data_IF_755167006879
#
_entry.id   IF_755167006879
#
_cell.length_a   1.000
_cell.length_b   1.000
_cell.length_c   1.000
_cell.angle_alpha   90.00
_cell.angle_beta   90.00
_cell.angle_gamma   90.00
#
_symmetry.space_group_name_H-M   'P 1'
#
loop_
_entity.id
_entity.type
_entity.pdbx_description
1 polymer ?
#
# COMPACT_ATOMS: atom_id res chain seq x y z
N UNK A 1 -40.68 15.58 -42.28
CA UNK A 1 -39.48 15.12 -41.94
C UNK A 1 -39.22 13.75 -40.56
N UNK A 2 -38.27 12.83 -40.78
CA UNK A 2 -38.95 11.64 -40.22
C UNK A 2 -38.22 11.43 -39.12
N UNK A 3 -38.51 11.33 -37.57
CA UNK A 3 -37.74 11.30 -36.56
C UNK A 3 -36.19 10.69 -36.67
N UNK A 4 -35.44 11.44 -36.62
CA UNK A 4 -33.58 10.72 -36.23
C UNK A 4 -33.56 10.38 -34.42
N UNK A 5 -34.87 9.75 -34.17
CA UNK A 5 -34.52 9.40 -32.61
C UNK A 5 -33.61 8.49 -32.47
N UNK A 6 -32.90 7.70 -33.35
CA UNK A 6 -31.63 6.97 -33.04
C UNK A 6 -30.57 7.56 -32.36
N UNK A 7 -29.81 8.90 -32.69
CA UNK A 7 -29.56 9.67 -32.73
C UNK A 7 -29.13 9.75 -30.84
N UNK A 8 -30.34 10.28 -29.95
CA UNK A 8 -30.36 9.94 -28.70
C UNK A 8 -29.99 8.89 -27.79
N UNK A 9 -30.31 7.64 -28.26
CA UNK A 9 -30.58 6.05 -27.76
C UNK A 9 -28.79 5.99 -27.35
N UNK A 10 -27.67 6.80 -28.55
CA UNK A 10 -26.45 6.37 -28.51
C UNK A 10 -25.62 6.79 -27.01
N UNK A 11 -26.40 8.44 -26.63
CA UNK A 11 -26.13 9.07 -25.86
C UNK A 11 -25.97 8.42 -24.32
N UNK A 12 -26.51 7.56 -24.40
CA UNK A 12 -26.77 7.32 -22.78
C UNK A 12 -26.35 6.10 -21.83
N UNK A 13 -25.28 4.98 -23.28
CA UNK A 13 -24.61 3.83 -22.97
C UNK A 13 -23.06 4.14 -23.03
N UNK A 14 -22.73 5.56 -23.40
CA UNK A 14 -21.40 6.00 -23.10
C UNK A 14 -20.91 6.40 -21.58
N UNK A 15 -21.83 6.36 -20.87
CA UNK A 15 -21.08 7.10 -19.30
C UNK A 15 -21.28 5.58 -17.93
N UNK A 16 -20.88 4.50 -18.80
CA UNK A 16 -20.31 3.76 -17.53
C UNK A 16 -19.06 3.48 -17.06
N UNK A 17 -18.39 4.05 -17.35
CA UNK A 17 -16.34 4.14 -17.75
C UNK A 17 -16.38 3.39 -15.84
N UNK A 18 -16.99 2.06 -15.74
CA UNK A 18 -16.34 1.66 -14.10
C UNK A 18 -14.85 1.92 -14.17
N UNK A 19 -14.77 2.97 -13.13
CA UNK A 19 -13.37 2.92 -12.26
C UNK A 19 -13.07 1.30 -12.41
N UNK A 20 -12.02 1.33 -12.96
CA UNK A 20 -11.65 -0.08 -12.94
C UNK A 20 -10.29 -0.40 -11.26
N UNK A 21 -10.70 -0.95 -10.53
CA UNK A 21 -10.17 -1.45 -8.99
C UNK A 21 -8.63 -1.58 -10.02
N UNK A 22 -7.67 -0.68 -9.95
CA UNK A 22 -6.49 -1.24 -10.31
C UNK A 22 -5.39 -1.91 -9.01
N UNK A 23 -5.03 -2.35 -9.37
CA UNK A 23 -4.57 -3.73 -8.78
C UNK A 23 -3.23 -4.28 -9.20
N UNK A 24 -2.00 -4.72 -8.65
CA UNK A 24 -0.82 -5.36 -9.04
C UNK A 24 -0.18 -6.10 -8.11
N UNK A 25 0.08 -7.77 -8.54
CA UNK A 25 0.43 -8.96 -7.49
C UNK A 25 1.49 -8.89 -7.53
N UNK A 26 2.30 -9.04 -6.71
CA UNK A 26 3.93 -9.12 -6.50
C UNK A 26 4.21 -10.34 -5.47
N UNK A 27 5.25 -11.24 -5.56
CA UNK A 27 6.18 -11.92 -4.68
C UNK A 27 6.50 -11.34 -3.83
N UNK A 28 6.79 -11.59 -2.75
CA UNK A 28 7.72 -11.27 -1.85
C UNK A 28 8.18 -12.31 -0.47
N UNK A 29 9.71 -12.24 0.14
CA UNK A 29 9.53 -13.46 0.73
C UNK A 29 9.64 -12.33 1.99
N UNK A 30 8.91 -12.53 2.78
CA UNK A 30 8.87 -11.45 4.48
C UNK A 30 9.96 -12.25 5.02
N UNK A 31 10.27 -13.41 5.46
CA UNK A 31 11.20 -14.59 6.41
C UNK A 31 12.69 -13.90 5.98
N UNK A 32 12.96 -13.65 4.36
CA UNK A 32 14.41 -13.43 4.02
C UNK A 32 14.73 -12.50 4.11
N UNK A 33 13.75 -11.16 3.87
CA UNK A 33 13.93 -9.91 4.16
C UNK A 33 14.07 -9.57 5.60
N UNK A 34 13.47 -10.47 6.59
CA UNK A 34 13.51 -10.30 7.96
C UNK A 34 15.44 -9.89 8.68
N UNK A 35 15.49 -10.72 8.12
CA UNK A 35 17.01 -12.01 8.15
C UNK A 35 17.90 -10.93 7.51
N UNK A 36 17.49 -10.29 6.20
CA UNK A 36 18.35 -9.28 5.54
C UNK A 36 18.53 -8.25 6.47
N UNK A 37 17.60 -7.34 6.84
CA UNK A 37 17.30 -6.21 7.50
C UNK A 37 17.89 -6.75 9.04
N UNK A 38 17.64 -7.07 9.52
CA UNK A 38 18.27 -7.30 11.43
C UNK A 38 19.87 -7.75 11.09
N UNK A 39 20.73 -8.12 9.83
CA UNK A 39 22.07 -8.26 9.52
C UNK A 39 22.48 -6.72 8.99
N UNK A 40 21.74 -6.09 8.52
CA UNK A 40 21.95 -4.67 7.99
C UNK A 40 21.89 -3.66 8.95
N UNK A 41 20.64 -3.48 10.20
CA UNK A 41 21.04 -2.96 11.62
C UNK A 41 21.98 -2.84 11.64
N UNK A 42 22.31 -4.23 12.04
CA UNK A 42 23.63 -4.40 13.07
C UNK A 42 24.88 -4.06 12.44
N UNK A 43 25.24 -3.50 10.97
CA UNK A 43 26.31 -3.44 10.33
C UNK A 43 25.95 -1.73 9.85
N UNK A 44 24.89 -0.77 9.81
CA UNK A 44 24.71 0.57 9.64
C UNK A 44 24.65 1.59 11.03
N UNK A 45 25.26 2.19 11.31
CA UNK A 45 25.17 3.12 12.56
C UNK A 45 23.28 3.60 12.19
N UNK A 46 23.48 4.32 10.80
CA UNK A 46 21.92 5.15 10.97
C UNK A 46 20.96 4.27 10.87
N UNK A 47 20.58 3.29 11.40
CA UNK A 47 19.01 2.35 10.84
C UNK A 47 18.58 2.54 9.62
N UNK A 48 19.03 3.29 8.73
CA UNK A 48 18.58 3.27 7.54
C UNK A 48 18.49 1.97 6.68
N UNK A 49 17.80 1.48 6.23
CA UNK A 49 17.74 0.28 5.05
C UNK A 49 16.54 0.30 4.03
N UNK A 50 16.67 -0.56 3.00
CA UNK A 50 15.71 -0.68 1.93
C UNK A 50 15.31 -1.90 1.44
N UNK A 51 14.06 -1.42 1.09
CA UNK A 51 13.20 -2.49 0.27
C UNK A 51 12.23 -2.08 -0.47
N UNK A 52 12.82 -3.40 -1.56
CA UNK A 52 12.36 -3.71 -2.92
C UNK A 52 10.51 -3.60 -2.98
N UNK A 53 9.78 -2.72 -3.39
CA UNK A 53 8.46 -3.41 -3.44
C UNK A 53 7.99 -3.09 -5.41
N UNK A 54 6.13 -3.23 -5.13
CA UNK A 54 6.19 -2.61 -6.66
C UNK A 54 5.02 -1.95 -6.05
N UNK A 55 4.57 -1.09 -7.37
CA UNK A 55 3.46 -0.01 -7.34
C UNK A 55 2.34 -0.40 -8.35
N UNK A 56 1.04 0.14 -8.02
CA UNK A 56 0.14 -0.58 -8.44
C UNK A 56 -0.04 -0.63 -10.03
N UNK A 57 0.98 -0.15 -10.71
CA UNK A 57 1.29 -0.36 -11.97
C UNK A 57 2.56 -1.76 -12.16
N UNK A 58 2.69 -2.24 -11.21
CA UNK A 58 3.45 -3.05 -11.36
C UNK A 58 5.25 -2.82 -11.56
N UNK A 59 5.62 -1.48 -11.99
CA UNK A 59 6.71 -1.22 -11.62
C UNK A 59 7.14 -0.90 -10.55
N UNK A 60 8.81 -2.02 -10.36
CA UNK A 60 9.48 -1.75 -8.76
C UNK A 60 9.92 -0.32 -8.67
N UNK A 61 9.83 -0.49 -6.98
CA UNK A 61 10.26 0.97 -6.50
C UNK A 61 10.77 0.57 -5.21
N UNK A 62 12.01 1.00 -5.45
CA UNK A 62 13.15 1.16 -3.88
C UNK A 62 12.68 2.07 -3.10
N UNK A 63 12.30 1.58 -1.74
CA UNK A 63 11.98 2.39 -0.63
C UNK A 63 13.42 2.44 0.48
N UNK A 64 14.02 3.79 0.83
CA UNK A 64 14.94 4.17 1.93
C UNK A 64 14.04 3.87 3.26
N UNK A 65 14.07 2.92 3.81
CA UNK A 65 13.11 2.67 5.29
C UNK A 65 14.09 2.77 6.40
N UNK A 66 13.27 3.31 7.55
CA UNK A 66 13.63 3.19 9.05
C UNK A 66 12.79 2.32 9.81
N UNK A 67 13.72 2.00 11.21
CA UNK A 67 12.66 1.21 11.96
C UNK A 67 11.69 2.42 13.11
N UNK A 68 10.62 2.53 12.82
CA UNK A 68 9.97 3.68 13.81
C UNK A 68 9.86 2.45 15.15
N UNK A 69 10.07 2.72 16.40
CA UNK A 69 10.24 2.42 17.64
C UNK A 69 8.16 3.15 18.26
N UNK A 70 8.12 1.89 18.13
CA UNK A 70 6.66 2.40 18.99
C UNK A 70 6.39 1.95 20.39
N UNK A 71 7.13 1.29 20.79
CA UNK A 71 7.27 0.87 22.45
C UNK A 71 8.73 1.38 23.41
N UNK A 72 9.03 1.52 24.38
CA UNK A 72 10.71 1.61 24.93
C UNK A 72 11.71 0.28 24.70
N UNK A 73 10.88 -0.91 24.63
CA UNK A 73 10.98 -2.32 24.19
C UNK A 73 10.66 -2.60 23.21
N UNK A 74 11.79 -3.05 22.30
CA UNK A 74 11.54 -3.30 20.82
C UNK A 74 10.09 -5.30 21.09
N UNK A 75 9.70 -4.64 20.69
CA UNK A 75 8.03 -6.41 20.43
C UNK A 75 8.63 -7.27 19.31
N UNK A 76 9.50 -8.49 19.82
CA UNK A 76 9.71 -9.52 18.99
C UNK A 76 9.07 -9.66 17.85
N UNK A 77 9.76 -9.70 16.61
CA UNK A 77 9.09 -10.71 15.18
C UNK A 77 8.24 -9.20 14.72
N UNK A 78 8.13 -8.01 15.46
CA UNK A 78 7.05 -6.98 14.91
C UNK A 78 8.04 -5.59 14.49
N UNK A 79 7.90 -5.08 12.84
CA UNK A 79 8.66 -4.00 12.92
C UNK A 79 7.55 -3.33 11.97
N UNK A 80 7.75 -1.75 12.50
CA UNK A 80 7.07 -0.53 11.91
C UNK A 80 8.29 -0.06 11.34
N UNK A 81 7.73 0.02 9.80
CA UNK A 81 9.24 1.05 8.67
C UNK A 81 8.13 1.99 8.47
N UNK A 82 9.08 3.63 8.22
CA UNK A 82 8.65 4.39 7.48
C UNK A 82 9.75 4.87 6.50
N UNK A 83 9.52 5.47 5.99
CA UNK A 83 10.49 5.61 4.41
C UNK A 83 10.31 6.27 3.58
N UNK A 84 10.74 6.32 2.52
CA UNK A 84 10.65 7.07 1.48
C UNK A 84 11.29 6.19 0.29
N UNK A 85 10.56 6.59 -1.32
CA UNK A 85 11.20 6.10 -2.67
C UNK A 85 12.50 6.99 -2.82
N UNK A 86 13.36 6.59 -3.69
CA UNK A 86 14.27 6.97 -3.91
C UNK A 86 14.25 8.56 -4.72
N UNK A 87 13.33 8.72 -5.51
CA UNK A 87 12.62 10.23 -6.15
C UNK A 87 11.78 10.79 -5.34
N UNK A 88 11.71 10.67 -3.99
CA UNK A 88 11.10 11.17 -2.94
C UNK A 88 9.32 11.34 -3.78
N UNK A 89 8.84 10.61 -3.93
CA UNK A 89 7.36 10.85 -4.28
C UNK A 89 6.32 10.28 -3.89
N UNK A 90 7.35 9.36 -3.49
CA UNK A 90 6.15 8.08 -2.54
C UNK A 90 6.80 8.11 -0.97
N UNK A 91 5.45 8.27 -0.18
CA UNK A 91 6.05 8.19 1.06
C UNK A 91 5.53 6.57 1.62
N UNK A 92 6.24 5.76 2.26
CA UNK A 92 5.52 4.25 2.52
C UNK A 92 5.45 4.14 4.08
N UNK A 93 4.61 3.47 4.87
CA UNK A 93 4.44 2.72 5.85
C UNK A 93 4.12 1.26 5.99
N UNK A 94 4.71 0.08 6.80
CA UNK A 94 4.71 -0.97 6.78
C UNK A 94 4.73 -1.29 8.23
N UNK A 95 3.99 -2.53 8.14
CA UNK A 95 4.05 -3.05 9.17
C UNK A 95 4.46 -4.66 9.10
N UNK A 96 5.66 -5.04 9.58
CA UNK A 96 6.06 -6.49 9.02
C UNK A 96 6.18 -7.47 10.18
N UNK A 97 5.80 -8.54 10.20
CA UNK A 97 5.55 -9.39 10.79
C UNK A 97 6.82 -10.46 10.46
N UNK A 98 6.85 -11.56 11.65
CA UNK A 98 7.71 -12.98 11.49
C UNK A 98 7.38 -13.20 9.65
N UNK A 99 6.06 -13.50 9.21
CA UNK A 99 6.25 -14.35 8.10
C UNK A 99 5.18 -13.64 7.00
N UNK A 100 4.24 -12.38 7.25
CA UNK A 100 3.51 -10.96 6.66
C UNK A 100 3.72 -9.87 6.57
N UNK A 101 3.27 -8.94 5.37
CA UNK A 101 3.83 -7.61 6.05
C UNK A 101 2.40 -6.73 5.44
N UNK A 102 1.82 -5.98 6.33
CA UNK A 102 0.94 -4.91 5.24
C UNK A 102 1.30 -3.64 5.10
N UNK A 103 0.73 -2.62 4.95
CA UNK A 103 0.88 -0.97 4.68
C UNK A 103 -0.01 -0.56 3.82
N UNK A 104 0.92 0.66 3.84
CA UNK A 104 0.38 1.36 2.26
C UNK A 104 1.85 2.43 1.60
N UNK A 105 1.51 2.98 0.91
CA UNK A 105 2.64 3.96 0.20
C UNK A 105 0.94 5.36 0.13
N UNK A 106 2.04 6.36 0.08
CA UNK A 106 0.85 7.99 -0.45
C UNK A 106 1.95 8.42 -1.77
N UNK A 107 1.35 8.60 -3.06
CA UNK A 107 1.92 9.13 -3.80
C UNK A 107 0.57 10.40 -4.18
N UNK A 108 1.12 11.37 -4.25
CA UNK A 108 0.35 12.19 -4.93
C UNK A 108 -0.83 12.41 -4.55
N UNK A 109 -0.84 12.19 -2.68
CA UNK A 109 -2.01 12.96 -2.39
C UNK A 109 -3.03 11.56 -1.93
N UNK A 110 -2.81 10.36 -3.21
CA UNK A 110 -3.43 8.90 -2.84
C UNK A 110 -2.85 7.70 -2.37
N UNK A 111 -3.71 7.12 -1.64
CA UNK A 111 -3.51 6.12 -0.31
C UNK A 111 -3.70 4.97 -1.54
N UNK A 112 -2.29 4.10 -1.55
CA UNK A 112 -2.08 2.56 -1.99
C UNK A 112 -1.61 1.55 -1.22
N UNK A 113 -2.51 0.44 -1.13
CA UNK A 113 -2.43 -0.52 -0.11
C UNK A 113 -2.08 -1.46 -0.45
N UNK A 114 -0.95 -2.39 0.52
CA UNK A 114 -0.21 -3.50 0.60
C UNK A 114 -0.24 -4.70 1.56
N UNK A 115 -1.14 -5.63 0.66
CA UNK A 115 -1.50 -6.31 1.68
C UNK A 115 -1.49 -8.10 1.22
N UNK A 116 -1.24 -9.13 1.62
CA UNK A 116 -0.91 -10.38 1.48
C UNK A 116 -2.76 -10.99 0.95
N UNK A 117 -2.07 -11.59 0.06
CA UNK A 117 -3.27 -12.70 -0.85
C UNK A 117 -3.73 -13.65 0.00
N UNK A 118 -5.30 -14.01 0.14
CA UNK A 118 -5.32 -14.49 0.98
C UNK A 118 -4.92 -16.28 0.34
N UNK A 119 -4.46 -16.99 1.08
CA UNK A 119 -4.51 -18.08 0.58
C UNK A 119 -2.91 -18.11 0.38
N UNK A 120 -1.96 -17.28 0.49
CA UNK A 120 -1.05 -17.00 0.01
C UNK A 120 0.15 -17.09 0.68
N UNK A 121 1.15 -17.56 0.67
CA UNK A 121 2.11 -17.29 1.41
C UNK A 121 3.38 -16.29 1.35
N UNK A 122 3.37 -15.63 0.11
CA UNK A 122 4.40 -14.61 -0.17
C UNK A 122 3.66 -13.92 -1.43
N UNK A 123 2.68 -13.97 -1.94
CA UNK A 123 2.17 -13.07 -2.39
C UNK A 123 1.57 -12.11 -1.87
N UNK A 124 1.72 -10.64 -2.78
CA UNK A 124 1.37 -9.40 -1.62
C UNK A 124 0.33 -8.76 -2.51
N UNK A 125 -0.62 -8.34 -2.88
CA UNK A 125 -1.45 -6.74 -3.86
C UNK A 125 -1.23 -6.11 -3.04
N UNK A 126 -0.89 -4.79 -4.28
CA UNK A 126 -0.86 -3.59 -4.31
C UNK A 126 -2.03 -2.99 -5.07
N UNK A 127 -3.00 -1.52 -4.46
CA UNK A 127 -4.15 -1.46 -4.95
C UNK A 127 -4.49 -0.12 -4.26
N UNK A 128 -5.29 0.37 -4.68
CA UNK A 128 -6.56 1.75 -4.67
C UNK A 128 -7.93 0.97 -4.00
N UNK A 129 -8.37 1.82 -2.92
CA UNK A 129 -9.57 0.89 -2.42
C UNK A 129 -10.67 2.04 -2.59
N UNK A 130 -11.27 1.27 -4.01
CA UNK A 130 -12.51 2.13 -4.61
C UNK A 130 -13.34 2.66 -3.25
N UNK A 131 -13.77 4.27 -3.30
CA UNK A 131 -14.65 4.52 -2.16
C UNK A 131 -13.94 5.61 -0.63
N UNK A 132 -12.35 5.59 -1.36
CA UNK A 132 -11.67 6.43 -0.39
C UNK A 132 -11.66 8.14 -0.59
N UNK A 133 -12.60 8.44 -1.60
CA UNK A 133 -13.22 10.13 -1.80
C UNK A 133 -14.05 10.88 -0.62
N UNK A 134 -14.19 9.52 0.22
CA UNK A 134 -15.08 10.02 2.07
C UNK A 134 -13.39 10.59 3.00
N UNK A 135 -12.95 11.34 2.51
CA UNK A 135 -12.03 12.15 2.96
C UNK A 135 -11.93 11.16 4.35
N UNK A 136 -10.42 10.17 4.51
CA UNK A 136 -10.69 9.63 5.95
C UNK A 136 -10.25 10.55 7.08
N UNK A 137 -11.34 10.21 7.85
CA UNK A 137 -11.90 10.68 9.22
C UNK A 137 -11.51 9.12 9.63
N UNK A 138 -9.68 9.03 10.26
CA UNK A 138 -9.16 9.14 11.16
C UNK A 138 -9.58 9.30 12.24
N UNK A 139 -11.02 8.87 13.01
CA UNK A 139 -11.67 9.21 13.98
C UNK A 139 -12.80 8.33 14.66
N UNK A 140 -12.60 7.88 16.01
CA UNK A 140 -13.42 6.83 16.22
C UNK A 140 -14.86 7.31 16.15
N UNK A 141 -15.33 6.57 15.42
CA UNK A 141 -16.74 7.02 15.32
C UNK A 141 -18.27 6.32 16.49
N UNK A 142 -17.85 5.77 17.47
CA UNK A 142 -18.28 5.27 18.52
C UNK A 142 -18.18 5.67 19.82
N UNK A 143 -18.85 7.01 20.14
CA UNK A 143 -18.28 7.36 21.33
C UNK A 143 -19.91 8.32 21.93
N UNK A 144 -21.00 8.30 21.31
CA UNK A 144 -22.33 8.67 21.19
C UNK A 144 -23.63 8.09 20.65
N UNK A 145 -23.65 6.74 22.00
CA UNK A 145 -25.33 6.10 21.89
C UNK A 145 -25.22 5.60 23.11
N UNK A 146 -25.60 6.95 24.55
CA UNK A 146 -26.44 6.33 25.54
C UNK A 146 -27.15 6.93 25.87
#
# INVERSE_FOLDING_TARGET
MKFNALFIFLLCFGLVSGQKSQQFIFKFNVKKWNQEFTKQQKLTRDGVSSINLFDVDGKPVLFKVSERSISEVAVPDLKILKGKSADNQKIISLTILAKSMSGAYLENGLQYFIEPVKGSCNKYKVYIKPNLNEKGEVGQINDHLK
#
